data_IF_593733667039
#
_entry.id   IF_593733667039
#
_cell.length_a   1.000
_cell.length_b   1.000
_cell.length_c   1.000
_cell.angle_alpha   90.00
_cell.angle_beta   90.00
_cell.angle_gamma   90.00
#
_symmetry.space_group_name_H-M   'P 1'
#
loop_
_entity.id
_entity.type
_entity.pdbx_description
1 polymer ?
#
# COMPACT_ATOMS: atom_id res chain seq x y z
N UNK A 1 -2.04 1.89 10.11
CA UNK A 1 -1.00 0.62 10.27
C UNK A 1 0.13 1.18 9.24
N UNK A 2 1.30 0.92 9.69
CA UNK A 2 2.73 1.19 9.68
C UNK A 2 3.37 -0.04 9.53
N UNK A 3 4.37 -0.34 8.21
CA UNK A 3 5.02 -1.35 8.56
C UNK A 3 6.26 -1.00 7.89
N UNK A 4 7.41 -1.83 8.13
CA UNK A 4 8.72 -1.24 7.97
C UNK A 4 9.49 -2.51 7.48
N UNK A 5 8.93 -3.47 7.62
CA UNK A 5 9.22 -4.73 6.72
C UNK A 5 8.39 -5.64 5.86
N UNK A 6 8.65 -6.46 5.13
CA UNK A 6 8.28 -6.97 4.44
C UNK A 6 7.99 -8.38 5.34
N UNK A 7 7.03 -9.51 4.57
CA UNK A 7 6.31 -10.60 5.41
C UNK A 7 8.08 -11.56 5.20
N UNK A 8 9.03 -11.73 4.84
CA UNK A 8 10.04 -12.05 4.85
C UNK A 8 10.57 -11.40 6.34
N UNK A 9 10.90 -10.21 6.69
CA UNK A 9 11.55 -9.25 7.81
C UNK A 9 12.44 -8.21 7.62
N UNK A 10 12.73 -8.20 5.88
CA UNK A 10 13.73 -7.35 4.95
C UNK A 10 12.95 -5.58 4.89
N UNK A 11 13.69 -4.87 5.07
CA UNK A 11 13.66 -3.54 5.00
C UNK A 11 13.27 -3.41 3.70
N UNK A 12 12.21 -2.16 3.48
CA UNK A 12 11.70 -2.51 2.02
C UNK A 12 12.75 -1.60 1.20
N UNK A 13 13.26 -1.98 -0.37
CA UNK A 13 14.12 -1.44 -1.21
C UNK A 13 13.41 -1.12 -1.98
N UNK A 14 13.48 0.36 -2.45
CA UNK A 14 12.95 1.02 -3.54
C UNK A 14 12.61 0.45 -5.11
N UNK A 15 14.33 -0.18 -4.99
CA UNK A 15 14.03 -0.48 -6.61
C UNK A 15 13.92 -1.79 -6.68
N UNK A 16 12.82 -2.69 -5.54
CA UNK A 16 12.26 -3.72 -5.82
C UNK A 16 10.75 -3.49 -5.75
N UNK A 17 10.00 -4.93 -6.86
CA UNK A 17 8.86 -5.23 -6.47
C UNK A 17 8.09 -5.89 -5.48
N UNK A 18 6.81 -4.75 -4.87
CA UNK A 18 6.47 -5.74 -3.93
C UNK A 18 4.66 -5.23 -4.40
N UNK A 19 4.06 -6.10 -3.52
CA UNK A 19 2.38 -6.41 -3.62
C UNK A 19 2.17 -6.32 -1.94
N UNK A 20 0.97 -5.46 -1.89
CA UNK A 20 0.54 -5.51 -0.38
C UNK A 20 -1.74 -6.16 -1.14
N UNK A 21 -1.67 -6.99 -0.74
CA UNK A 21 -2.99 -7.79 -1.06
C UNK A 21 -4.23 -6.88 0.26
N UNK A 22 -4.91 -5.68 0.10
CA UNK A 22 -5.76 -5.36 0.68
C UNK A 22 -7.19 -6.15 1.19
N UNK A 23 -7.70 -7.02 2.15
CA UNK A 23 -8.20 -7.57 2.18
C UNK A 23 -9.93 -7.03 1.78
N UNK A 24 -10.87 -7.98 1.53
CA UNK A 24 -12.40 -7.42 1.38
C UNK A 24 -12.79 -6.68 2.69
N UNK A 25 -13.88 -5.71 2.58
CA UNK A 25 -14.75 -5.37 3.29
C UNK A 25 -14.14 -4.28 4.79
N UNK A 26 -12.70 -3.49 4.20
CA UNK A 26 -12.25 -2.92 4.83
C UNK A 26 -13.04 -2.52 5.87
N UNK A 27 -12.48 -1.58 7.20
CA UNK A 27 -13.02 -1.29 8.06
C UNK A 27 -13.14 -0.22 8.26
N UNK A 28 -13.48 0.74 7.46
CA UNK A 28 -13.42 2.34 7.10
C UNK A 28 -14.80 2.67 6.74
N UNK A 29 -15.11 3.44 7.57
CA UNK A 29 -16.61 4.12 6.98
C UNK A 29 -17.13 4.78 6.43
N UNK A 30 -15.60 5.89 5.67
CA UNK A 30 -15.44 6.79 4.94
C UNK A 30 -14.99 6.43 3.75
N UNK A 31 -13.41 6.05 4.01
CA UNK A 31 -12.65 5.32 2.87
C UNK A 31 -11.19 4.78 3.91
N UNK A 32 -9.86 4.28 2.82
CA UNK A 32 -8.90 3.89 3.22
C UNK A 32 -7.78 4.87 2.56
N UNK A 33 -6.51 4.51 2.85
CA UNK A 33 -5.88 5.06 1.49
C UNK A 33 -4.09 4.40 2.34
N UNK A 34 -3.27 4.81 1.06
CA UNK A 34 -2.31 3.92 1.27
C UNK A 34 -0.73 5.38 0.81
N UNK A 35 -0.04 5.14 1.43
CA UNK A 35 1.05 6.51 0.77
C UNK A 35 2.21 5.65 1.53
N UNK A 36 3.33 5.57 0.14
CA UNK A 36 4.76 5.43 0.49
C UNK A 36 5.60 6.62 0.96
N UNK A 37 6.47 6.64 1.69
CA UNK A 37 6.67 8.08 2.14
C UNK A 37 8.71 7.19 2.33
N UNK A 38 9.35 8.37 2.12
CA UNK A 38 11.26 8.08 1.60
C UNK A 38 11.59 7.68 2.74
N UNK A 39 12.10 6.75 3.30
CA UNK A 39 12.85 5.92 4.89
C UNK A 39 14.14 7.46 5.08
N UNK A 40 14.45 7.62 4.89
CA UNK A 40 15.07 9.20 4.95
C UNK A 40 14.58 9.98 5.64
N UNK A 41 13.73 10.71 4.65
CA UNK A 41 13.44 12.19 5.20
C UNK A 41 12.05 12.10 5.82
N UNK A 42 11.20 11.02 5.44
CA UNK A 42 9.81 10.55 6.50
C UNK A 42 9.28 11.41 5.39
N UNK A 43 9.08 12.65 4.23
CA UNK A 43 8.46 12.86 3.45
C UNK A 43 7.68 11.81 2.34
N UNK A 44 7.05 12.71 1.59
CA UNK A 44 6.85 11.85 0.13
C UNK A 44 8.16 11.55 -0.39
N UNK A 45 7.94 10.97 -0.93
CA UNK A 45 9.39 10.09 -1.95
C UNK A 45 9.10 11.18 -3.18
N UNK A 46 10.61 11.72 -3.40
CA UNK A 46 10.45 13.27 -4.23
C UNK A 46 10.60 12.88 -5.70
N UNK A 47 9.68 13.47 -6.44
CA UNK A 47 9.46 12.72 -7.95
C UNK A 47 8.85 11.90 -8.32
N UNK A 48 8.04 11.18 -7.56
CA UNK A 48 7.29 10.11 -7.99
C UNK A 48 6.23 10.66 -8.32
N UNK A 49 5.85 9.59 -9.18
CA UNK A 49 4.24 10.10 -10.31
C UNK A 49 3.18 9.43 -9.64
N UNK A 50 3.21 8.68 -8.37
CA UNK A 50 2.24 8.41 -7.86
C UNK A 50 2.83 8.00 -6.21
N UNK A 51 2.50 8.74 -4.98
CA UNK A 51 3.01 8.16 -3.40
C UNK A 51 2.11 7.57 -3.37
N UNK A 52 0.99 7.34 -3.30
CA UNK A 52 -0.24 7.04 -2.35
C UNK A 52 -1.80 6.27 -3.43
N UNK A 53 -2.51 5.70 -2.99
CA UNK A 53 -3.87 5.62 -3.37
C UNK A 53 -4.81 5.35 -2.13
N UNK A 54 -6.19 5.61 -2.62
CA UNK A 54 -7.32 5.90 -2.11
C UNK A 54 -8.45 4.44 -2.54
N UNK A 55 -9.32 4.27 -1.53
CA UNK A 55 -10.08 3.65 -1.65
C UNK A 55 -11.01 4.43 -2.62
N UNK A 56 -11.93 5.55 -3.11
CA UNK A 56 -12.12 6.68 -3.71
C UNK A 56 -11.96 6.35 -5.38
N UNK A 57 -10.66 6.16 -5.28
CA UNK A 57 -9.89 6.12 -6.88
C UNK A 57 -10.84 4.97 -7.36
N UNK A 58 -11.65 5.38 -8.24
CA UNK A 58 -12.57 4.64 -9.43
C UNK A 58 -11.99 3.92 -10.61
N UNK A 59 -10.70 4.15 -10.91
CA UNK A 59 -9.56 3.51 -12.22
C UNK A 59 -8.87 2.40 -11.53
N UNK A 60 -9.03 2.22 -9.98
CA UNK A 60 -8.40 1.44 -8.99
C UNK A 60 -8.85 -0.09 -9.51
N UNK A 61 -8.08 -1.35 -9.84
CA UNK A 61 -8.76 -2.35 -10.46
C UNK A 61 -9.16 -3.00 -8.83
N UNK A 62 -10.39 -3.66 -8.99
CA UNK A 62 -10.93 -5.16 -7.76
C UNK A 62 -11.13 -6.23 -7.70
N UNK A 63 -10.55 -6.84 -6.91
CA UNK A 63 -10.69 -7.95 -7.61
C UNK A 63 -12.00 -8.81 -7.11
N UNK A 64 -12.75 -9.86 -7.88
CA UNK A 64 -13.84 -10.43 -7.39
C UNK A 64 -14.57 -10.86 -6.38
N UNK A 65 -13.61 -11.07 -5.36
CA UNK A 65 -13.90 -11.08 -4.09
C UNK A 65 -14.32 -9.41 -3.33
N UNK A 66 -13.64 -8.04 -3.34
CA UNK A 66 -13.67 -7.26 -3.09
C UNK A 66 -12.31 -6.42 -2.97
N UNK A 67 -11.58 -7.51 -2.44
CA UNK A 67 -10.21 -7.47 -2.07
C UNK A 67 -9.51 -6.30 -3.19
N UNK A 68 -8.71 -5.49 -2.81
CA UNK A 68 -7.77 -4.72 -3.95
C UNK A 68 -5.96 -5.27 -3.72
N UNK A 69 -5.69 -5.43 -4.79
CA UNK A 69 -3.59 -5.48 -5.13
C UNK A 69 -3.16 -4.40 -5.12
N UNK A 70 -2.57 -3.88 -4.42
CA UNK A 70 -1.28 -2.64 -4.53
C UNK A 70 -0.18 -3.16 -4.44
N UNK A 71 0.56 -2.29 -5.89
CA UNK A 71 1.67 -3.12 -6.17
C UNK A 71 2.86 -1.94 -5.85
N UNK A 72 4.07 -1.46 -5.06
CA UNK A 72 4.97 -0.60 -5.10
C UNK A 72 6.65 -1.01 -5.83
N UNK A 73 6.92 -0.52 -6.50
CA UNK A 73 7.96 -0.29 -7.25
C UNK A 73 8.47 0.87 -8.06
N UNK A 74 9.87 0.53 -8.60
CA UNK A 74 10.51 1.96 -9.93
C UNK A 74 9.27 1.72 -10.79
N UNK A 75 8.74 0.70 -11.15
CA UNK A 75 7.54 0.77 -12.52
C UNK A 75 6.62 0.47 -12.09
N UNK A 76 5.46 0.66 -12.96
CA UNK A 76 4.09 0.04 -12.88
C UNK A 76 4.15 -1.60 -13.61
N UNK A 77 3.83 -2.55 -12.61
CA UNK A 77 3.34 -4.07 -13.34
C UNK A 77 2.72 -3.70 -14.68
N UNK A 78 2.39 -4.31 -15.50
CA UNK A 78 1.68 -4.40 -16.69
C UNK A 78 0.46 -4.64 -16.56
N UNK A 79 -0.63 -3.48 -16.95
CA UNK A 79 -2.38 -3.42 -16.70
C UNK A 79 -2.28 -2.87 -15.65
N UNK A 80 -1.26 -2.06 -14.46
CA UNK A 80 -1.61 -2.18 -13.12
C UNK A 80 -0.79 -1.15 -12.49
N UNK A 81 -1.05 0.28 -14.06
CA UNK A 81 -0.59 1.51 -14.01
C UNK A 81 -1.84 1.82 -12.71
N UNK A 82 -3.15 2.05 -12.21
CA UNK A 82 -3.97 2.43 -11.48
C UNK A 82 -3.99 1.68 -9.90
N UNK A 83 -3.55 0.57 -9.79
CA UNK A 83 -2.76 0.27 -8.29
C UNK A 83 -1.55 0.44 -8.18
N UNK A 84 -0.94 0.95 -8.82
CA UNK A 84 0.69 1.32 -8.40
C UNK A 84 1.02 2.37 -7.48
N UNK A 85 1.90 2.46 -7.14
CA UNK A 85 2.94 2.91 -5.90
C UNK A 85 4.37 3.15 -6.17
N UNK A 86 4.94 4.46 -6.90
CA UNK A 86 6.41 4.83 -7.25
C UNK A 86 7.12 4.60 -6.42
N UNK A 87 7.90 3.87 -5.78
CA UNK A 87 9.49 4.03 -5.25
C UNK A 87 10.87 3.85 -5.90
N UNK A 88 11.39 4.48 -5.34
CA UNK A 88 12.53 4.49 -5.70
C UNK A 88 13.92 3.93 -5.69
N UNK A 89 14.89 3.73 -6.81
CA UNK A 89 16.06 2.32 -6.53
C UNK A 89 17.02 3.42 -5.54
N UNK A 90 17.64 2.70 -4.61
CA UNK A 90 18.21 3.39 -3.84
C UNK A 90 18.01 3.89 -2.50
N UNK A 91 16.87 3.45 -2.32
CA UNK A 91 16.59 4.81 -0.89
C UNK A 91 14.87 3.15 -0.38
N UNK A 92 15.10 3.38 1.10
CA UNK A 92 14.14 2.82 1.74
C UNK A 92 12.94 3.57 1.78
N UNK A 93 11.85 2.69 1.86
CA UNK A 93 10.44 3.56 2.13
C UNK A 93 9.76 2.84 3.21
N UNK A 94 8.97 3.30 3.41
CA UNK A 94 7.56 2.45 4.38
C UNK A 94 6.55 3.33 4.05
N UNK A 95 5.48 2.34 3.87
CA UNK A 95 3.95 2.74 3.51
C UNK A 95 3.14 3.15 5.13
N UNK A 96 2.17 3.84 5.22
CA UNK A 96 1.34 3.81 5.96
C UNK A 96 -0.37 4.13 5.13
N UNK A 97 -0.65 2.81 5.86
CA UNK A 97 -2.70 2.67 5.55
C UNK A 97 -3.29 3.20 6.61
N UNK A 98 -4.26 4.39 6.11
CA UNK A 98 -5.06 4.84 6.99
C UNK A 98 -6.50 4.46 7.07
N UNK A 99 -7.04 4.64 7.84
CA UNK A 99 -9.10 4.20 7.91
C UNK A 99 -9.05 5.46 8.26
N UNK A 100 -10.12 6.12 7.62
CA UNK A 100 -10.59 7.52 8.08
C UNK A 100 -12.24 6.49 8.49
N UNK A 101 -12.97 7.02 9.61
CA UNK A 101 -13.76 6.48 10.41
C UNK A 101 -13.63 5.21 10.66
N UNK A 102 -12.95 4.22 11.42
CA UNK A 102 -11.95 2.68 11.64
C UNK A 102 -13.33 2.20 12.71
N UNK A 103 -13.88 0.93 12.32
CA UNK A 103 -15.04 0.16 12.82
C UNK A 103 -14.19 -0.92 13.11
N UNK A 104 -15.08 -1.50 14.08
CA UNK A 104 -15.56 -2.48 15.15
C UNK A 104 -14.56 -3.97 15.09
N UNK A 105 -14.47 -3.88 13.39
CA UNK A 105 -13.87 -5.37 12.85
C UNK A 105 -11.62 -4.75 12.75
N UNK A 106 -11.49 -3.99 12.88
CA UNK A 106 -10.07 -3.14 13.00
C UNK A 106 -9.54 -3.22 14.46
N UNK A 107 -10.13 -2.70 15.30
CA UNK A 107 -10.18 -3.06 16.84
C UNK A 107 -10.39 -3.94 17.37
N UNK A 108 -10.89 -5.19 17.24
CA UNK A 108 -11.29 -6.70 17.62
C UNK A 108 -10.00 -7.63 16.99
N UNK A 109 -9.85 -7.08 15.68
CA UNK A 109 -8.98 -7.91 14.94
C UNK A 109 -9.49 -9.33 13.96
N UNK A 110 -10.89 -9.24 14.25
CA UNK A 110 -11.99 -9.99 13.11
C UNK A 110 -11.35 -9.39 11.68
N UNK A 111 -10.73 -8.11 11.41
CA UNK A 111 -10.51 -8.07 9.92
C UNK A 111 -8.54 -6.93 10.37
N UNK A 112 -8.03 -7.94 9.54
CA UNK A 112 -6.43 -7.59 9.51
C UNK A 112 -5.83 -7.12 8.25
N UNK A 113 -5.07 -6.61 7.96
CA UNK A 113 -4.15 -5.59 6.70
C UNK A 113 -2.88 -7.24 6.47
N UNK A 114 -2.88 -7.60 5.37
CA UNK A 114 -1.99 -8.43 5.09
C UNK A 114 -0.47 -7.68 5.32
N UNK A 115 0.33 -8.82 5.34
CA UNK A 115 1.90 -7.85 5.43
C UNK A 115 2.23 -8.04 3.97
N UNK A 116 3.00 -7.19 3.24
CA UNK A 116 3.47 -6.83 1.94
C UNK A 116 4.52 -8.04 1.45
N UNK A 117 4.43 -8.17 0.71
CA UNK A 117 5.56 -9.76 -0.33
C UNK A 117 6.15 -9.04 -1.22
N UNK A 118 7.46 -9.30 -0.87
CA UNK A 118 8.12 -8.54 -2.31
C UNK A 118 7.86 -9.52 -3.40
N UNK A 119 7.72 -8.98 -4.54
CA UNK A 119 7.51 -9.98 -5.87
C UNK A 119 8.74 -10.30 -6.39
#
# INVERSE_FOLDING_TARGET
LLETKDAAGKTFDGGRGYRLHVPANVPARQYWSIIAYDGVTNAFIRDSAAVGLDSYNRKMTRNPDGSVDIYFGPSAPAGKQDNWIATKPGRDWYPMFRLYGPEKPLLDKSWTLDDITAN
#
